data_IF_142599895037
#
_entry.id   IF_142599895037
#
_cell.length_a   1.000
_cell.length_b   1.000
_cell.length_c   1.000
_cell.angle_alpha   90.00
_cell.angle_beta   90.00
_cell.angle_gamma   90.00
#
_symmetry.space_group_name_H-M   'P 1'
#
loop_
_entity.id
_entity.type
_entity.pdbx_description
1 polymer ?
#
# COMPACT_ATOMS: atom_id res chain seq x y z
N UNK A 1 -24.54 21.99 8.24
CA UNK A 1 -25.26 21.36 8.84
C UNK A 1 -24.95 20.17 9.58
N UNK A 2 -24.98 20.29 10.86
CA UNK A 2 -24.93 19.10 11.84
C UNK A 2 -25.98 17.97 12.17
N UNK A 3 -26.55 17.23 11.08
CA UNK A 3 -27.59 16.48 11.18
C UNK A 3 -29.26 17.61 11.51
N UNK A 4 -29.15 18.55 11.46
CA UNK A 4 -29.89 19.70 11.62
C UNK A 4 -31.44 19.14 10.79
N UNK A 5 -30.99 18.54 9.63
CA UNK A 5 -32.33 17.94 8.97
C UNK A 5 -32.84 16.55 9.43
N UNK A 6 -32.53 16.04 10.10
CA UNK A 6 -32.74 14.80 10.74
C UNK A 6 -33.62 15.20 12.09
N UNK A 7 -33.22 15.80 13.09
CA UNK A 7 -33.36 16.66 14.64
C UNK A 7 -32.95 18.07 14.81
N UNK A 8 -33.72 19.40 14.70
CA UNK A 8 -33.47 20.56 15.07
C UNK A 8 -32.66 20.57 16.51
N UNK A 9 -32.38 20.00 16.90
CA UNK A 9 -31.60 19.65 18.61
C UNK A 9 -30.11 19.70 18.02
N UNK A 10 -29.55 18.95 17.20
CA UNK A 10 -28.23 18.28 16.69
C UNK A 10 -27.16 19.38 16.51
N UNK A 11 -27.62 20.60 15.97
CA UNK A 11 -26.61 21.51 15.54
C UNK A 11 -26.15 22.35 17.25
N UNK A 12 -26.77 22.19 18.43
CA UNK A 12 -26.17 22.45 19.51
C UNK A 12 -25.74 20.83 20.16
N UNK A 13 -25.39 20.01 19.86
CA UNK A 13 -24.95 18.86 19.87
C UNK A 13 -23.89 18.55 19.60
N UNK A 14 -23.64 18.42 18.46
CA UNK A 14 -22.60 17.73 17.42
C UNK A 14 -22.08 19.10 16.83
N UNK A 15 -20.47 19.09 16.45
CA UNK A 15 -19.32 19.99 16.91
C UNK A 15 -18.20 19.38 15.68
N UNK A 16 -18.02 19.48 14.55
CA UNK A 16 -16.59 19.59 14.05
C UNK A 16 -15.75 20.07 14.39
N UNK A 17 -14.23 19.04 14.81
CA UNK A 17 -13.09 19.70 14.89
C UNK A 17 -12.24 20.02 13.75
N UNK A 18 -13.02 19.82 12.10
CA UNK A 18 -12.47 20.30 11.06
C UNK A 18 -13.28 20.15 10.48
N UNK A 19 -14.42 21.73 10.20
CA UNK A 19 -15.31 22.08 8.94
C UNK A 19 -14.86 21.66 7.72
N UNK A 20 -15.71 21.50 6.40
CA UNK A 20 -15.07 21.19 5.55
C UNK A 20 -14.11 22.13 4.86
N UNK A 21 -12.88 21.52 4.59
CA UNK A 21 -11.78 22.71 4.23
C UNK A 21 -10.96 22.05 2.28
N UNK A 22 -11.47 22.75 1.67
CA UNK A 22 -10.79 22.33 0.44
C UNK A 22 -9.19 23.03 0.62
N UNK A 23 -8.45 22.49 0.51
CA UNK A 23 -6.65 23.02 0.53
C UNK A 23 -5.82 22.37 -0.04
N UNK A 24 -5.02 23.32 -0.67
CA UNK A 24 -4.20 23.10 -1.94
C UNK A 24 -2.60 23.77 -1.48
N UNK A 25 -1.80 23.55 -1.86
CA UNK A 25 -0.13 24.09 -2.02
C UNK A 25 -0.36 25.98 -1.81
N UNK A 26 0.43 25.99 -1.07
CA UNK A 26 1.10 27.83 -1.24
C UNK A 26 2.02 28.45 -2.46
N UNK A 27 1.77 28.88 -2.82
CA UNK A 27 2.21 29.14 -4.34
C UNK A 27 2.78 27.93 -5.52
N UNK A 28 1.57 27.23 -5.41
CA UNK A 28 2.25 25.86 -6.00
C UNK A 28 1.13 25.18 -6.74
N UNK A 29 1.15 24.55 -7.59
CA UNK A 29 -0.48 23.44 -7.68
C UNK A 29 -0.18 21.95 -7.53
N UNK A 30 1.33 21.89 -6.92
CA UNK A 30 2.15 20.47 -6.28
C UNK A 30 2.03 20.18 -5.51
N UNK A 31 1.60 18.83 -4.34
CA UNK A 31 1.58 18.85 -2.66
C UNK A 31 2.40 16.97 -3.37
N UNK A 32 3.63 17.11 -2.79
CA UNK A 32 4.05 15.46 -2.25
C UNK A 32 3.73 15.29 -0.72
N UNK A 33 2.89 14.09 -0.55
CA UNK A 33 2.60 13.09 0.03
C UNK A 33 3.49 11.68 0.58
N UNK A 34 3.85 11.91 1.79
CA UNK A 34 4.87 10.80 2.31
C UNK A 34 4.69 9.97 3.28
N UNK A 35 4.79 8.11 3.10
CA UNK A 35 4.23 7.76 4.59
C UNK A 35 5.10 7.45 5.53
N UNK A 36 4.58 7.57 6.79
CA UNK A 36 5.29 7.14 7.45
C UNK A 36 4.43 6.00 8.84
N UNK A 37 5.30 5.45 9.71
CA UNK A 37 4.53 4.79 10.46
C UNK A 37 4.06 5.59 11.70
N UNK A 38 2.61 5.41 12.49
CA UNK A 38 1.70 6.35 13.08
C UNK A 38 2.82 6.32 14.48
N UNK A 39 2.97 7.90 14.66
CA UNK A 39 3.99 7.86 16.05
C UNK A 39 5.20 7.67 15.77
N UNK A 40 5.82 7.81 14.24
CA UNK A 40 7.55 8.17 14.11
C UNK A 40 7.86 8.49 12.50
N UNK A 41 9.11 8.48 12.65
CA UNK A 41 9.83 9.11 10.94
C UNK A 41 10.21 8.19 10.65
N UNK A 42 9.92 6.91 11.02
CA UNK A 42 10.07 5.86 9.79
C UNK A 42 9.57 5.52 8.64
N UNK A 43 9.76 5.60 7.70
CA UNK A 43 9.18 5.31 6.01
C UNK A 43 8.39 4.30 6.05
N UNK A 44 7.16 4.41 6.09
CA UNK A 44 5.96 3.43 5.84
C UNK A 44 5.80 3.18 4.32
N UNK A 45 4.87 2.42 4.07
CA UNK A 45 4.32 2.36 2.60
C UNK A 45 2.97 1.93 2.91
N UNK A 46 2.07 2.53 2.10
CA UNK A 46 0.48 2.43 2.00
C UNK A 46 0.01 2.05 1.03
N UNK A 47 -1.23 0.74 0.94
CA UNK A 47 -1.54 -0.43 -0.13
C UNK A 47 -2.28 0.66 -0.86
N UNK A 48 -2.45 1.85 -1.17
CA UNK A 48 -2.97 2.63 -1.59
C UNK A 48 -3.68 4.36 -1.95
N UNK A 49 -3.91 4.91 -2.75
CA UNK A 49 -3.79 6.28 -2.53
C UNK A 49 -5.37 6.73 -3.19
N UNK A 50 -5.97 7.92 -2.88
CA UNK A 50 -7.01 8.29 -3.78
C UNK A 50 -7.18 9.75 -2.94
N UNK A 51 -7.99 10.50 -3.80
CA UNK A 51 -7.38 12.18 -3.66
C UNK A 51 -8.52 12.65 -4.45
N UNK A 52 -10.11 13.22 -3.57
CA UNK A 52 -10.87 14.21 -4.02
C UNK A 52 -10.34 15.92 -4.27
N UNK A 53 -10.93 15.96 -5.57
CA UNK A 53 -10.62 17.33 -5.74
C UNK A 53 -11.74 17.71 -6.80
N UNK A 54 -11.83 19.13 -6.39
CA UNK A 54 -13.17 19.78 -7.05
C UNK A 54 -12.58 20.67 -8.28
N UNK A 55 -13.38 21.23 -9.04
CA UNK A 55 -13.27 22.21 -10.01
C UNK A 55 -12.18 21.58 -11.46
N UNK A 56 -12.08 20.45 -12.02
CA UNK A 56 -11.08 19.87 -12.68
C UNK A 56 -11.71 19.87 -14.22
N UNK A 57 -11.50 20.97 -15.09
CA UNK A 57 -11.88 21.22 -16.21
C UNK A 57 -10.83 20.86 -17.53
N UNK A 58 -10.05 20.50 -17.48
CA UNK A 58 -8.48 19.80 -18.13
C UNK A 58 -9.23 18.39 -18.31
N UNK A 59 -8.75 17.54 -19.22
CA UNK A 59 -7.88 16.21 -19.12
C UNK A 59 -6.42 15.99 -19.25
N UNK A 60 -5.80 15.65 -18.40
CA UNK A 60 -4.81 14.85 -18.30
C UNK A 60 -3.92 16.38 -16.91
N UNK A 61 -4.86 17.18 -16.86
CA UNK A 61 -3.92 18.02 -16.03
C UNK A 61 -3.59 17.81 -14.39
N UNK A 62 -5.03 17.65 -13.76
CA UNK A 62 -5.63 17.32 -12.67
C UNK A 62 -4.76 15.71 -12.53
N UNK A 63 -3.79 15.04 -11.70
CA UNK A 63 -3.21 14.04 -11.62
C UNK A 63 -2.65 13.27 -10.20
N UNK A 64 -2.78 11.80 -10.03
CA UNK A 64 -1.84 11.87 -8.60
C UNK A 64 -0.62 10.77 -9.45
N UNK A 65 0.79 11.04 -9.16
CA UNK A 65 1.84 9.92 -9.27
C UNK A 65 2.11 9.01 -8.28
N UNK A 66 2.25 7.74 -8.24
CA UNK A 66 2.23 6.77 -7.04
C UNK A 66 4.26 6.85 -7.33
N UNK A 67 4.81 6.27 -6.21
CA UNK A 67 5.86 5.72 -6.01
C UNK A 67 6.72 4.83 -5.03
N UNK A 68 7.25 3.86 -5.34
CA UNK A 68 7.65 2.89 -4.23
C UNK A 68 8.96 3.79 -3.53
N UNK A 69 9.23 2.61 -2.67
CA UNK A 69 10.42 3.12 -1.63
C UNK A 69 11.93 3.71 -2.13
N UNK A 70 11.97 2.95 -3.22
CA UNK A 70 12.79 3.43 -4.42
C UNK A 70 12.94 4.66 -5.34
N UNK A 71 12.06 5.47 -4.71
CA UNK A 71 10.89 6.64 -5.75
C UNK A 71 10.76 6.25 -7.17
N UNK A 72 10.77 4.97 -7.63
CA UNK A 72 10.82 4.64 -8.71
C UNK A 72 8.93 4.48 -9.26
N UNK A 73 8.67 4.95 -9.80
CA UNK A 73 6.74 5.71 -10.91
C UNK A 73 6.41 3.68 -10.46
N UNK A 74 5.15 4.17 -9.81
CA UNK A 74 4.06 3.07 -9.97
C UNK A 74 3.38 3.15 -11.21
N UNK A 75 3.04 4.52 -11.66
CA UNK A 75 1.98 5.00 -12.22
C UNK A 75 2.00 6.27 -12.45
N UNK A 76 1.39 7.22 -13.07
CA UNK A 76 0.30 8.48 -12.89
C UNK A 76 -1.36 7.97 -13.65
N UNK A 77 -1.76 8.56 -12.52
CA UNK A 77 -3.67 8.65 -12.81
C UNK A 77 -4.00 10.25 -12.68
N UNK A 78 -5.15 10.47 -14.06
CA UNK A 78 -5.58 11.68 -14.13
C UNK A 78 -6.47 11.02 -13.65
N UNK A 79 -7.28 12.78 -13.42
CA UNK A 79 -8.47 13.35 -12.85
C UNK A 79 -9.36 13.46 -13.88
N UNK A 80 -10.46 12.81 -13.95
CA UNK A 80 -12.35 13.06 -14.66
C UNK A 80 -12.52 14.15 -14.89
N UNK A 81 -12.00 15.21 -16.09
CA UNK A 81 -13.24 16.35 -16.12
C UNK A 81 -14.29 16.30 -16.19
N UNK A 82 -15.30 17.22 -15.87
CA UNK A 82 -16.55 16.99 -15.31
C UNK A 82 -17.15 18.77 -15.70
N UNK A 83 -17.81 19.26 -16.38
CA UNK A 83 -18.47 20.47 -17.04
C UNK A 83 -19.07 20.86 -16.07
N UNK A 84 -19.09 21.93 -15.76
CA UNK A 84 -19.19 23.19 -14.24
C UNK A 84 -18.46 23.21 -13.26
N UNK A 85 -19.08 24.22 -12.55
CA UNK A 85 -18.08 24.58 -11.52
C UNK A 85 -18.56 24.23 -9.93
N UNK A 86 -17.54 23.70 -9.33
CA UNK A 86 -18.12 23.24 -7.94
C UNK A 86 -18.30 21.71 -8.37
N UNK A 87 -17.71 21.52 -9.23
CA UNK A 87 -17.52 19.70 -9.65
C UNK A 87 -16.78 18.87 -8.97
N UNK A 88 -16.71 17.56 -8.66
CA UNK A 88 -16.15 16.73 -7.68
C UNK A 88 -15.62 15.71 -8.96
N UNK A 89 -14.29 15.48 -8.25
CA UNK A 89 -13.62 14.24 -9.24
C UNK A 89 -12.93 13.25 -8.12
N UNK A 90 -12.59 11.90 -8.57
CA UNK A 90 -11.76 11.07 -7.76
C UNK A 90 -11.37 10.62 -8.48
N UNK A 91 -9.99 10.33 -7.96
CA UNK A 91 -8.92 9.30 -8.03
C UNK A 91 -8.08 8.57 -7.02
N UNK A 92 -8.97 7.24 -7.44
CA UNK A 92 -7.98 5.80 -6.55
C UNK A 92 -7.28 4.85 -6.83
N UNK A 93 -6.50 4.36 -6.46
CA UNK A 93 -5.30 3.25 -6.92
C UNK A 93 -5.20 2.33 -5.84
N UNK A 94 -5.01 1.00 -5.96
CA UNK A 94 -5.37 0.29 -4.79
C UNK A 94 -4.30 -0.71 -5.02
N UNK A 95 -2.97 -1.36 -4.45
CA UNK A 95 -2.31 -2.56 -4.79
C UNK A 95 -2.92 -3.47 -3.94
N UNK A 96 -1.90 -5.26 -4.68
CA UNK A 96 -2.48 -5.95 -3.31
C UNK A 96 -1.88 -6.10 -2.24
N UNK A 97 -0.27 -5.64 -2.14
CA UNK A 97 0.47 -5.70 -1.42
C UNK A 97 0.32 -3.71 -0.93
N UNK A 98 1.03 -3.62 0.50
CA UNK A 98 1.38 -1.79 0.37
C UNK A 98 2.61 -2.10 -0.19
N UNK A 99 2.87 -0.76 -1.25
CA UNK A 99 3.90 -0.65 -2.19
C UNK A 99 4.42 1.35 -2.51
N UNK A 100 3.35 1.88 -2.30
CA UNK A 100 3.05 3.41 -2.21
C UNK A 100 4.21 3.66 -1.16
N UNK A 101 5.28 4.97 -1.13
CA UNK A 101 5.69 5.29 -0.25
C UNK A 101 5.69 6.82 -0.81
N UNK A 102 5.45 7.51 -1.87
CA UNK A 102 5.14 8.90 -1.82
C UNK A 102 4.08 9.06 -2.54
N UNK A 103 3.07 10.00 -2.83
CA UNK A 103 2.56 10.39 -4.01
C UNK A 103 3.00 11.74 -3.85
N UNK A 104 2.56 11.80 -5.45
CA UNK A 104 3.14 13.75 -6.00
C UNK A 104 1.50 13.82 -6.69
N UNK A 105 0.64 14.88 -6.03
CA UNK A 105 -0.43 15.52 -6.66
C UNK A 105 -0.33 16.77 -7.55
N UNK A 106 -0.60 16.86 -8.60
CA UNK A 106 -0.82 17.88 -9.28
C UNK A 106 -2.26 18.34 -9.51
N UNK A 107 -2.82 19.25 -8.96
CA UNK A 107 -3.82 20.05 -9.23
C UNK A 107 -4.14 21.18 -10.47
N UNK A 108 -4.97 20.70 -11.66
CA UNK A 108 -4.84 21.77 -12.35
C UNK A 108 -3.62 22.16 -13.41
N UNK A 109 -3.69 23.41 -13.99
CA UNK A 109 -2.28 23.84 -15.37
C UNK A 109 -1.89 24.70 -13.82
N UNK A 110 -1.96 25.70 -12.66
CA UNK A 110 -1.76 26.95 -12.52
C UNK A 110 -1.86 26.84 -10.71
N UNK A 111 -0.98 27.23 -10.09
CA UNK A 111 -1.31 27.45 -8.39
C UNK A 111 -2.68 28.74 -8.50
N UNK A 112 -2.77 28.50 -7.16
CA UNK A 112 -3.92 29.12 -6.70
C UNK A 112 -3.59 30.69 -6.42
N UNK A 113 -3.86 31.92 -6.67
CA UNK A 113 -3.18 33.29 -6.66
C UNK A 113 -4.25 34.63 -6.52
N UNK A 114 -3.89 35.84 -6.04
CA UNK A 114 -4.81 36.54 -6.44
C UNK A 114 -4.66 36.96 -7.66
N UNK A 115 -5.95 37.02 -8.43
CA UNK A 115 -5.93 37.71 -9.92
C UNK A 115 -5.56 36.42 -11.10
N UNK A 116 -5.50 35.07 -10.32
CA UNK A 116 -5.33 34.53 -11.25
C UNK A 116 -6.57 33.26 -11.42
N UNK A 117 -7.27 33.64 -12.12
CA UNK A 117 -8.80 33.03 -12.79
C UNK A 117 -8.58 31.78 -13.88
N UNK A 118 -9.84 30.95 -13.17
CA UNK A 118 -9.88 29.96 -13.90
C UNK A 118 -10.68 30.22 -14.78
N UNK A 119 -10.11 28.87 -15.99
CA UNK A 119 -10.88 29.41 -17.95
C UNK A 119 -9.72 29.44 -18.74
N UNK A 120 -8.76 30.40 -18.53
CA UNK A 120 -7.32 30.49 -19.28
C UNK A 120 -6.30 29.29 -18.58
N UNK A 121 -6.07 29.33 -17.85
CA UNK A 121 -5.77 27.90 -16.68
C UNK A 121 -6.67 26.82 -16.09
N UNK A 122 -6.17 25.84 -15.70
CA UNK A 122 -7.13 24.87 -14.94
C UNK A 122 -7.27 25.07 -13.20
N UNK A 123 -7.65 25.32 -12.71
CA UNK A 123 -7.80 25.52 -11.15
C UNK A 123 -8.83 24.29 -10.18
N UNK A 124 -7.90 23.55 -9.75
CA UNK A 124 -8.41 22.42 -9.17
C UNK A 124 -7.90 22.71 -7.80
N UNK A 125 -8.51 21.89 -7.07
CA UNK A 125 -8.21 22.08 -5.54
C UNK A 125 -8.69 20.89 -5.12
N UNK A 126 -7.95 20.40 -3.85
CA UNK A 126 -8.10 19.27 -2.89
C UNK A 126 -9.07 19.33 -2.15
N UNK A 127 -10.07 18.42 -1.76
CA UNK A 127 -11.09 18.11 -1.05
C UNK A 127 -10.58 17.29 0.22
N UNK A 128 -10.69 15.94 -0.15
CA UNK A 128 -10.07 15.07 0.36
C UNK A 128 -8.99 13.91 0.25
N UNK A 129 -8.59 13.08 1.60
CA UNK A 129 -7.41 12.09 1.12
C UNK A 129 -7.61 11.32 1.79
N UNK A 130 -7.66 10.01 0.79
CA UNK A 130 -8.02 8.71 1.55
C UNK A 130 -7.07 8.28 1.32
N UNK A 131 -6.11 6.57 2.15
CA UNK A 131 -5.50 6.24 2.05
C UNK A 131 -5.36 4.68 3.32
N UNK A 132 -4.42 3.92 2.20
CA UNK A 132 -4.53 2.47 3.32
C UNK A 132 -3.57 2.95 4.32
N UNK A 133 -3.49 2.09 5.50
CA UNK A 133 -2.80 2.54 6.63
C UNK A 133 -1.32 2.39 6.04
N UNK A 134 -0.30 3.01 6.29
CA UNK A 134 0.87 3.15 6.49
C UNK A 134 1.69 2.26 7.20
N UNK A 135 2.57 0.82 6.75
CA UNK A 135 2.86 -0.05 7.29
C UNK A 135 4.04 -0.03 7.07
N UNK A 136 5.25 -0.38 7.92
CA UNK A 136 6.67 -0.62 8.05
C UNK A 136 7.43 -1.83 7.09
N UNK A 137 8.56 -1.42 6.65
CA UNK A 137 9.01 -2.81 5.65
C UNK A 137 9.25 -3.91 6.45
N UNK A 138 8.64 -5.08 5.74
CA UNK A 138 8.57 -5.95 6.65
C UNK A 138 7.10 -6.44 7.63
N UNK A 139 6.49 -5.76 7.75
CA UNK A 139 5.21 -6.31 8.05
C UNK A 139 4.23 -7.19 7.20
N UNK A 140 4.84 -7.42 6.03
CA UNK A 140 4.03 -8.66 4.82
C UNK A 140 4.49 -9.56 5.97
N UNK A 141 3.61 -10.90 6.27
CA UNK A 141 4.02 -11.90 7.14
C UNK A 141 4.88 -12.53 6.10
N UNK A 142 5.79 -13.40 6.13
CA UNK A 142 6.50 -14.43 4.92
C UNK A 142 5.58 -15.44 4.85
N UNK A 143 5.23 -15.81 3.53
CA UNK A 143 4.34 -17.11 3.17
C UNK A 143 4.24 -18.07 4.20
N UNK A 144 3.76 -18.67 4.84
CA UNK A 144 3.92 -19.84 5.53
C UNK A 144 4.33 -21.25 4.93
N UNK A 145 4.29 -21.06 3.75
CA UNK A 145 4.85 -21.86 2.96
C UNK A 145 6.44 -22.01 2.96
N UNK A 146 7.16 -20.76 3.22
CA UNK A 146 9.13 -21.20 3.67
C UNK A 146 9.27 -22.08 5.15
N UNK A 147 8.00 -21.69 6.20
CA UNK A 147 7.94 -22.35 7.60
C UNK A 147 7.91 -24.25 6.61
N UNK A 148 7.01 -24.51 5.91
CA UNK A 148 6.62 -25.88 5.43
C UNK A 148 7.68 -26.03 5.11
N UNK A 149 8.70 -25.70 3.97
CA UNK A 149 9.17 -26.04 3.27
C UNK A 149 10.52 -26.44 3.68
N UNK A 150 10.92 -25.52 4.75
CA UNK A 150 11.86 -25.62 6.40
C UNK A 150 11.76 -26.96 6.89
N UNK A 151 10.02 -27.30 7.62
CA UNK A 151 9.85 -28.21 8.00
C UNK A 151 9.86 -29.43 7.14
N UNK A 152 9.46 -29.46 5.74
CA UNK A 152 9.69 -30.61 4.91
C UNK A 152 11.00 -30.77 4.51
N UNK A 153 12.10 -29.97 4.33
CA UNK A 153 13.35 -30.30 4.32
C UNK A 153 14.19 -30.97 5.56
N UNK A 154 13.82 -30.86 6.97
CA UNK A 154 14.20 -30.76 8.35
C UNK A 154 13.23 -32.46 8.19
N UNK A 155 12.54 -32.74 8.07
CA UNK A 155 11.88 -33.74 8.12
C UNK A 155 12.41 -35.22 7.33
N UNK A 156 12.93 -35.05 6.04
CA UNK A 156 13.27 -35.81 5.08
C UNK A 156 14.73 -35.89 5.54
N UNK A 157 15.96 -35.19 5.84
CA UNK A 157 17.43 -34.96 6.59
C UNK A 157 17.12 -36.25 7.75
N UNK A 158 16.00 -36.19 8.43
CA UNK A 158 15.90 -36.83 9.81
C UNK A 158 15.67 -38.78 9.27
N UNK A 159 14.88 -38.61 8.38
CA UNK A 159 14.02 -39.65 8.04
C UNK A 159 15.37 -40.78 7.14
N UNK A 160 16.20 -39.63 6.25
CA UNK A 160 17.48 -40.37 5.72
C UNK A 160 18.46 -41.05 6.35
N UNK A 161 18.78 -40.29 7.30
CA UNK A 161 19.96 -40.91 8.59
C UNK A 161 19.25 -41.90 9.53
N UNK A 162 18.33 -42.30 9.59
CA UNK A 162 17.57 -43.68 10.01
C UNK A 162 18.10 -45.06 9.30
N UNK A 163 18.89 -45.00 8.20
CA UNK A 163 19.61 -46.48 7.79
C UNK A 163 20.28 -47.15 8.99
N UNK A 164 19.95 -48.69 9.26
CA UNK A 164 20.66 -49.01 10.41
C UNK A 164 21.91 -50.04 9.62
N UNK A 165 23.16 -50.01 9.50
CA UNK A 165 24.17 -50.63 8.81
C UNK A 165 24.03 -52.05 9.38
N UNK A 166 23.69 -52.79 8.44
CA UNK A 166 24.04 -54.20 8.23
C UNK A 166 25.20 -54.70 8.84
N UNK A 167 25.38 -55.65 10.36
CA UNK A 167 26.59 -56.16 10.24
C UNK A 167 26.76 -57.62 9.67
N UNK A 168 28.14 -57.07 9.19
CA UNK A 168 28.60 -58.56 8.26
C UNK A 168 29.18 -59.61 8.95
N UNK A 169 28.36 -60.35 8.78
CA UNK A 169 28.69 -62.02 9.09
C UNK A 169 29.29 -62.74 8.62
N UNK A 170 30.57 -63.34 9.28
CA UNK A 170 31.39 -64.25 8.91
C UNK A 170 31.54 -65.12 10.06
N UNK A 171 31.11 -66.58 9.31
CA UNK A 171 31.36 -67.60 10.08
C UNK A 171 30.56 -68.67 8.72
N UNK A 172 31.23 -70.22 8.90
CA UNK A 172 31.92 -71.01 9.35
C UNK A 172 32.08 -72.57 8.58
N UNK A 173 32.43 -72.70 8.23
CA UNK A 173 32.51 -74.22 6.72
C UNK A 173 32.93 -75.24 8.00
N UNK A 174 31.94 -75.80 8.84
CA UNK A 174 32.30 -76.93 9.18
C UNK A 174 31.64 -78.28 8.67
N UNK A 175 32.73 -78.97 7.73
CA UNK A 175 32.42 -80.75 7.95
C UNK A 175 32.84 -81.24 8.36
N UNK A 176 32.14 -82.35 8.85
CA UNK A 176 32.05 -84.04 9.47
C UNK A 176 32.10 -84.85 8.71
N UNK A 177 32.34 -85.64 9.16
CA UNK A 177 33.12 -86.62 9.98
C UNK A 177 34.16 -87.60 9.20
N UNK A 178 35.25 -88.34 9.21
CA UNK A 178 35.40 -89.42 9.43
C UNK A 178 35.97 -90.82 10.17
N UNK A 179 35.73 -91.86 9.91
CA UNK A 179 35.75 -93.15 10.97
C UNK A 179 36.91 -93.40 11.18
N UNK A 180 37.68 -93.97 12.07
CA UNK A 180 39.15 -94.89 11.93
C UNK A 180 39.92 -95.19 13.36
N UNK A 181 39.41 -96.84 13.70
CA UNK A 181 40.12 -97.26 14.39
C UNK A 181 40.34 -96.81 15.73
#
# INVERSE_FOLDING_TARGET
>A
MEFGNIDPSYPGTFGVFSAPRLFTALGSNVVDVNFFVPGSTTSALSRGFGAVFTDVDLANATSISLFDATNTSLGTFFAQPLAGSETLSFIGVAFAMPAVSRVRIVSGTAALGGGVLDGPVDLAVLDDLVFGEPVGPGAVPEPATLLLVAAGAAGFGLITRRRPSARRGRDGRLSSPLSGA
#
